data_IF_007629224433
#
_entry.id   IF_007629224433
#
_cell.length_a   1.000
_cell.length_b   1.000
_cell.length_c   1.000
_cell.angle_alpha   90.00
_cell.angle_beta   90.00
_cell.angle_gamma   90.00
#
_symmetry.space_group_name_H-M   'P 1'
#
loop_
_entity.id
_entity.type
_entity.pdbx_description
1 polymer ?
#
# COMPACT_ATOMS: atom_id res chain seq x y z
N UNK A 1 -5.27 -18.58 -3.15
CA UNK A 1 -5.77 -18.36 -1.14
C UNK A 1 -4.58 -17.53 -0.54
N UNK A 2 -5.19 -17.99 0.50
CA UNK A 2 -4.44 -16.91 2.05
C UNK A 2 -3.10 -17.95 2.38
N UNK A 3 -1.83 -17.60 2.03
CA UNK A 3 -0.90 -18.36 3.00
C UNK A 3 -1.06 -18.68 4.69
N UNK A 4 -1.00 -20.42 4.48
CA UNK A 4 -0.51 -20.80 6.09
C UNK A 4 0.22 -19.93 6.92
N UNK A 5 0.27 -19.46 8.05
CA UNK A 5 0.98 -18.93 8.98
C UNK A 5 1.71 -19.99 9.36
N UNK A 6 2.94 -19.30 9.97
CA UNK A 6 3.99 -20.05 10.50
C UNK A 6 4.41 -19.44 12.14
N UNK A 7 3.92 -20.14 13.09
CA UNK A 7 3.83 -19.80 14.33
C UNK A 7 5.93 -19.80 14.36
N UNK A 8 6.15 -19.01 15.34
CA UNK A 8 7.59 -19.04 16.02
C UNK A 8 8.27 -20.40 16.37
N UNK A 9 7.71 -21.21 17.38
CA UNK A 9 7.50 -22.33 17.24
C UNK A 9 7.21 -23.53 16.45
N UNK A 10 7.25 -22.86 15.00
CA UNK A 10 7.18 -24.08 13.71
C UNK A 10 8.11 -24.00 12.83
N UNK A 11 9.12 -22.27 12.77
CA UNK A 11 9.52 -21.78 12.39
C UNK A 11 10.75 -22.87 12.37
N UNK A 12 11.94 -23.11 11.77
CA UNK A 12 12.94 -24.02 11.90
C UNK A 12 14.21 -24.04 12.71
N UNK A 13 14.96 -24.68 13.51
CA UNK A 13 15.88 -24.08 14.66
C UNK A 13 16.97 -22.99 13.75
N UNK A 14 17.52 -23.12 12.64
CA UNK A 14 18.66 -22.58 12.28
C UNK A 14 17.29 -20.77 11.22
N UNK A 15 16.69 -20.99 11.33
CA UNK A 15 15.66 -19.48 11.12
C UNK A 15 15.71 -18.99 12.60
N UNK A 16 15.40 -19.49 13.60
CA UNK A 16 15.41 -19.20 14.81
C UNK A 16 17.24 -18.67 15.41
N UNK A 17 18.04 -18.85 15.10
CA UNK A 17 19.26 -18.81 15.02
C UNK A 17 19.51 -17.36 14.58
N UNK A 18 19.25 -16.99 13.16
CA UNK A 18 19.64 -16.54 12.42
C UNK A 18 18.62 -14.97 12.66
N UNK A 19 17.32 -15.24 13.15
CA UNK A 19 16.78 -13.85 13.41
C UNK A 19 17.32 -13.29 14.84
N UNK A 20 17.26 -14.00 16.03
CA UNK A 20 18.02 -14.18 17.56
C UNK A 20 19.67 -13.17 16.98
N UNK A 21 20.34 -13.63 15.95
CA UNK A 21 21.68 -12.91 15.43
C UNK A 21 21.30 -11.86 15.39
N UNK A 22 19.84 -11.20 14.64
CA UNK A 22 19.65 -9.85 14.20
C UNK A 22 19.47 -9.13 15.52
N UNK A 23 18.18 -9.82 15.83
CA UNK A 23 17.51 -9.27 17.28
C UNK A 23 17.81 -9.65 18.91
N UNK A 24 19.26 -10.08 19.42
CA UNK A 24 19.19 -11.01 19.90
C UNK A 24 18.41 -11.58 20.47
N UNK A 25 18.30 -12.54 21.50
CA UNK A 25 17.37 -13.55 22.22
C UNK A 25 15.74 -13.35 22.11
N UNK A 26 15.36 -13.62 21.40
CA UNK A 26 13.80 -14.07 21.68
C UNK A 26 13.18 -14.29 22.78
N UNK A 27 12.77 -13.03 23.83
CA UNK A 27 11.71 -13.69 24.96
C UNK A 27 10.42 -13.93 24.38
N UNK A 28 9.52 -13.39 23.59
CA UNK A 28 8.36 -13.54 22.92
C UNK A 28 7.95 -13.42 21.82
N UNK A 29 6.74 -14.10 21.63
CA UNK A 29 6.53 -13.81 19.98
C UNK A 29 5.20 -13.73 19.98
N UNK A 30 4.50 -13.19 19.00
CA UNK A 30 2.97 -13.26 18.77
C UNK A 30 2.92 -13.14 17.23
N UNK A 31 2.19 -14.10 16.44
CA UNK A 31 1.71 -14.13 15.01
C UNK A 31 0.48 -13.16 15.01
N UNK A 32 0.93 -12.54 13.93
CA UNK A 32 0.06 -11.74 13.43
C UNK A 32 -1.48 -12.42 12.79
N UNK A 33 -2.46 -12.28 12.75
CA UNK A 33 -3.39 -13.09 11.99
C UNK A 33 -3.69 -12.06 11.02
N UNK A 34 -3.75 -10.62 10.73
CA UNK A 34 -3.73 -10.13 10.04
C UNK A 34 -2.67 -9.71 9.01
N UNK A 35 -3.08 -9.63 7.71
CA UNK A 35 -2.10 -9.58 6.10
C UNK A 35 -2.49 -11.05 5.64
N UNK A 36 -2.08 -10.87 4.32
CA UNK A 36 -2.51 -12.46 3.10
C UNK A 36 -1.25 -12.69 2.42
N UNK A 37 -0.06 -11.64 2.26
CA UNK A 37 0.66 -11.90 1.51
C UNK A 37 2.67 -12.81 2.00
N UNK A 38 1.92 -12.75 3.85
CA UNK A 38 3.56 -13.39 4.16
C UNK A 38 2.80 -14.97 4.82
N UNK A 39 4.01 -15.79 4.79
CA UNK A 39 3.41 -16.78 5.82
C UNK A 39 4.34 -16.92 7.19
N UNK A 40 5.26 -16.08 7.38
CA UNK A 40 5.63 -15.80 8.26
C UNK A 40 5.07 -14.19 8.89
N UNK A 41 4.54 -13.74 9.51
CA UNK A 41 4.78 -12.41 10.66
C UNK A 41 4.66 -12.54 11.71
N UNK A 42 5.38 -12.34 12.55
CA UNK A 42 5.97 -12.51 13.64
C UNK A 42 5.98 -10.53 14.40
N UNK A 43 5.50 -10.86 15.68
CA UNK A 43 5.81 -9.34 16.53
C UNK A 43 6.81 -10.29 17.50
N UNK A 44 8.19 -9.68 17.45
CA UNK A 44 9.30 -10.17 18.13
C UNK A 44 9.20 -9.05 19.24
N UNK A 45 9.42 -9.28 20.66
CA UNK A 45 9.99 -8.98 21.91
C UNK A 45 10.96 -9.53 22.19
N UNK A 46 12.46 -8.71 21.85
CA UNK A 46 13.63 -9.58 22.53
C UNK A 46 15.02 -8.79 22.94
N UNK A 47 15.93 -9.21 22.96
CA UNK A 47 16.96 -8.37 24.07
C UNK A 47 17.24 -6.96 23.42
N UNK A 48 17.52 -7.31 21.98
CA UNK A 48 17.33 -6.17 21.31
C UNK A 48 16.44 -5.03 20.80
N UNK A 49 15.37 -5.16 21.28
CA UNK A 49 14.38 -4.29 21.19
C UNK A 49 13.21 -5.13 20.16
N UNK A 50 11.97 -4.49 19.87
CA UNK A 50 10.95 -5.17 19.39
C UNK A 50 11.06 -4.71 17.64
N UNK A 51 10.61 -5.99 17.22
CA UNK A 51 11.00 -6.61 15.74
C UNK A 51 9.72 -7.03 14.94
N UNK A 52 9.24 -6.44 14.17
CA UNK A 52 7.99 -7.19 13.29
C UNK A 52 8.78 -7.89 12.25
N UNK A 53 8.62 -9.21 11.98
CA UNK A 53 8.73 -10.25 11.05
C UNK A 53 8.18 -10.54 10.03
N UNK A 54 8.46 -10.29 8.55
CA UNK A 54 7.80 -10.85 7.63
C UNK A 54 8.29 -11.77 6.93
N UNK A 55 8.49 -12.94 6.17
CA UNK A 55 8.65 -13.94 5.49
C UNK A 55 8.24 -14.55 4.95
N UNK A 56 8.56 -14.81 4.03
CA UNK A 56 8.23 -15.48 2.98
C UNK A 56 9.19 -16.93 1.89
N UNK A 57 8.65 -17.97 1.40
CA UNK A 57 9.43 -18.98 1.06
C UNK A 57 10.35 -18.35 -0.16
N UNK A 58 11.45 -18.57 -0.47
CA UNK A 58 12.98 -17.99 -1.77
C UNK A 58 11.79 -18.40 -3.03
N UNK A 59 11.31 -20.15 -3.21
CA UNK A 59 10.48 -20.61 -4.26
C UNK A 59 8.91 -20.14 -4.43
N UNK A 60 8.37 -19.03 -3.55
CA UNK A 60 7.01 -18.70 -3.89
C UNK A 60 7.23 -17.34 -4.66
N UNK A 61 6.11 -17.61 -5.63
CA UNK A 61 5.81 -17.23 -6.49
C UNK A 61 5.45 -15.43 -6.45
N UNK A 62 5.25 -14.77 -5.29
CA UNK A 62 5.06 -13.63 -5.09
C UNK A 62 6.28 -13.07 -4.32
N UNK A 63 7.22 -13.90 -4.26
CA UNK A 63 8.99 -13.25 -3.43
C UNK A 63 9.24 -11.98 -4.07
N UNK A 64 8.88 -11.23 -5.67
CA UNK A 64 9.27 -10.52 -6.18
C UNK A 64 8.57 -9.23 -5.27
N UNK A 65 7.39 -9.44 -4.84
CA UNK A 65 6.56 -8.32 -4.13
C UNK A 65 7.27 -8.00 -2.90
N UNK A 66 8.36 -8.90 -1.92
CA UNK A 66 8.72 -9.01 -0.48
C UNK A 66 9.85 -8.29 -1.13
N UNK A 67 10.95 -8.30 -2.11
CA UNK A 67 12.14 -8.02 -2.79
C UNK A 67 11.67 -6.30 -3.25
N UNK A 68 10.71 -5.76 -3.81
CA UNK A 68 10.10 -4.91 -3.98
C UNK A 68 10.01 -3.97 -2.42
N UNK A 69 9.34 -4.64 -1.38
CA UNK A 69 9.46 -3.92 -0.16
C UNK A 69 10.86 -3.48 0.55
N UNK A 70 11.79 -4.29 0.45
CA UNK A 70 12.86 -4.41 0.48
C UNK A 70 13.80 -3.02 0.11
N UNK A 71 14.20 -3.23 -1.09
CA UNK A 71 14.54 -2.09 -2.19
C UNK A 71 14.08 -0.74 -2.14
N UNK A 72 12.75 -0.87 -1.22
CA UNK A 72 11.93 0.79 -1.02
C UNK A 72 12.53 1.25 -0.07
N UNK A 73 12.68 0.34 1.21
CA UNK A 73 12.85 0.54 2.44
C UNK A 73 13.16 1.47 3.04
N UNK A 74 14.79 1.96 2.34
CA UNK A 74 16.15 3.15 2.63
C UNK A 74 15.53 4.41 2.17
N UNK A 75 14.22 4.11 1.58
CA UNK A 75 13.30 6.11 0.93
C UNK A 75 12.14 5.91 1.55
N UNK A 76 11.49 5.22 2.19
CA UNK A 76 10.25 5.47 2.58
C UNK A 76 10.33 5.38 4.01
N UNK A 77 11.30 5.99 4.86
CA UNK A 77 11.77 5.67 6.41
C UNK A 77 10.47 7.02 6.86
N UNK A 78 10.55 8.23 6.79
CA UNK A 78 9.81 8.93 6.55
C UNK A 78 8.06 8.83 7.22
N UNK A 79 7.64 7.83 6.57
CA UNK A 79 6.22 7.37 6.20
C UNK A 79 6.13 6.06 6.48
N UNK A 80 7.58 5.14 7.16
CA UNK A 80 7.02 3.95 6.95
C UNK A 80 8.12 3.45 8.22
N UNK A 81 7.62 1.88 8.79
CA UNK A 81 8.75 1.56 9.39
C UNK A 81 9.62 1.17 8.95
N UNK A 82 10.68 1.49 9.62
CA UNK A 82 12.09 1.17 9.30
C UNK A 82 12.49 -0.11 8.91
N UNK A 83 12.67 -0.81 7.66
CA UNK A 83 13.70 -2.24 7.90
C UNK A 83 15.20 -1.87 8.32
N UNK A 84 15.74 -2.96 9.05
CA UNK A 84 16.24 -2.74 10.57
C UNK A 84 17.69 -4.00 9.44
N UNK A 85 17.04 -5.17 9.04
CA UNK A 85 17.21 -6.16 8.21
C UNK A 85 16.68 -7.38 7.37
N UNK A 86 17.53 -7.28 6.38
CA UNK A 86 17.05 -8.41 5.87
C UNK A 86 18.22 -9.62 5.04
N UNK A 87 17.42 -10.86 5.17
CA UNK A 87 18.02 -11.86 5.35
C UNK A 87 17.68 -13.20 4.98
N UNK A 88 18.32 -14.01 3.88
CA UNK A 88 17.50 -15.30 3.63
C UNK A 88 18.58 -16.69 4.30
N UNK A 89 17.56 -17.42 5.00
CA UNK A 89 17.88 -19.05 5.40
C UNK A 89 16.76 -19.61 5.08
N UNK A 90 17.50 -21.20 5.33
CA UNK A 90 16.75 -22.33 4.83
C UNK A 90 15.44 -22.23 3.98
N UNK A 91 15.73 -21.05 2.39
CA UNK A 91 14.78 -21.14 1.76
C UNK A 91 13.69 -19.94 1.91
N UNK A 92 13.90 -19.71 3.37
CA UNK A 92 13.25 -18.11 3.09
C UNK A 92 13.89 -17.15 3.53
N UNK A 93 13.05 -16.07 2.87
CA UNK A 93 13.80 -14.41 2.86
C UNK A 93 12.28 -14.04 4.08
N UNK A 94 13.65 -13.07 4.29
CA UNK A 94 12.83 -12.82 5.81
C UNK A 94 13.40 -11.17 6.27
N UNK A 95 12.24 -10.19 6.21
CA UNK A 95 12.58 -8.67 6.61
C UNK A 95 12.42 -8.68 7.88
N UNK A 96 13.36 -7.58 8.38
CA UNK A 96 12.82 -7.27 10.42
C UNK A 96 12.56 -5.85 10.14
N UNK A 97 11.58 -5.50 10.47
CA UNK A 97 11.19 -4.02 10.96
C UNK A 97 10.91 -3.70 12.21
N UNK A 98 11.16 -2.17 12.29
CA UNK A 98 10.72 -1.49 13.52
C UNK A 98 9.06 -1.66 13.70
N UNK A 99 9.08 -2.70 15.21
CA UNK A 99 7.67 -2.73 15.19
C UNK A 99 7.07 -1.31 16.00
N UNK A 100 5.71 -0.99 15.00
CA UNK A 100 4.92 -0.18 15.36
C UNK A 100 3.55 -0.44 16.13
N UNK A 101 3.72 -0.22 17.25
CA UNK A 101 2.30 -0.83 18.35
C UNK A 101 1.35 0.89 18.53
N UNK A 102 0.26 0.28 17.13
CA UNK A 102 -0.42 1.13 16.48
C UNK A 102 -1.89 0.19 16.23
N UNK A 103 -2.94 0.85 16.02
CA UNK A 103 -4.11 0.91 15.52
C UNK A 103 -4.36 0.78 13.56
N UNK A 104 -4.84 -0.03 13.30
CA UNK A 104 -5.33 0.43 11.89
C UNK A 104 -6.63 1.48 11.88
N UNK A 105 -6.31 2.15 11.21
CA UNK A 105 -7.02 3.84 10.47
C UNK A 105 -7.85 3.14 10.02
N UNK A 106 -9.17 4.48 10.74
CA UNK A 106 -10.43 4.08 10.25
C UNK A 106 -10.65 4.91 9.41
N UNK A 107 -11.41 5.12 8.10
CA UNK A 107 -11.09 5.88 6.93
C UNK A 107 -12.68 6.07 6.96
N UNK A 108 -14.00 5.96 8.05
CA UNK A 108 -15.38 6.62 7.90
C UNK A 108 -15.56 8.12 7.52
N UNK A 109 -16.45 8.32 7.64
CA UNK A 109 -16.71 9.48 7.44
C UNK A 109 -16.77 10.40 9.35
N UNK A 110 -16.09 11.59 9.40
CA UNK A 110 -16.11 12.09 10.42
C UNK A 110 -14.67 10.80 11.74
N UNK A 111 -14.64 9.99 10.86
CA UNK A 111 -12.52 9.63 11.64
C UNK A 111 -11.92 11.25 12.15
N UNK A 112 -11.59 10.68 13.46
CA UNK A 112 -9.93 11.88 13.66
C UNK A 112 -8.87 11.29 13.26
N UNK A 113 -9.09 10.01 12.43
CA UNK A 113 -7.51 9.52 11.92
C UNK A 113 -7.08 10.07 10.24
N UNK A 114 -7.85 10.55 9.47
CA UNK A 114 -8.14 11.52 8.13
C UNK A 114 -7.04 12.28 8.08
N UNK A 115 -7.35 13.35 9.24
CA UNK A 115 -5.92 14.31 8.73
C UNK A 115 -4.16 13.76 8.31
N UNK A 116 -4.01 12.91 9.74
CA UNK A 116 -2.95 11.85 9.81
C UNK A 116 -2.69 11.18 8.74
N UNK A 117 -3.51 10.50 8.31
CA UNK A 117 -3.35 10.03 6.56
C UNK A 117 -3.00 10.20 5.59
N UNK A 118 -3.73 12.04 5.57
CA UNK A 118 -3.50 13.23 4.36
C UNK A 118 -1.83 13.56 4.78
N UNK A 119 -1.57 13.61 5.73
CA UNK A 119 -0.01 14.12 6.05
C UNK A 119 0.42 13.46 5.69
N UNK A 120 0.08 11.56 6.32
CA UNK A 120 1.56 10.71 5.90
C UNK A 120 1.46 10.82 3.97
N UNK A 121 0.23 10.93 3.56
CA UNK A 121 0.41 11.09 1.78
C UNK A 121 0.83 12.23 1.78
N UNK A 122 1.17 13.64 2.29
CA UNK A 122 1.66 14.62 1.47
C UNK A 122 3.42 14.30 1.91
N UNK A 123 3.90 13.73 2.76
CA UNK A 123 5.18 13.38 2.75
C UNK A 123 5.95 12.64 2.01
N UNK A 124 5.12 10.98 2.05
CA UNK A 124 5.13 10.55 0.66
C UNK A 124 5.31 10.91 -0.62
N UNK A 125 4.40 11.82 -0.96
CA UNK A 125 4.23 12.27 -2.21
C UNK A 125 5.57 13.51 -2.68
N UNK A 126 6.66 13.74 -1.58
CA UNK A 126 8.16 14.03 -1.45
C UNK A 126 9.17 13.47 -1.86
N UNK A 127 8.65 12.67 -1.98
CA UNK A 127 9.31 10.97 -1.91
C UNK A 127 10.30 10.97 -3.63
N UNK A 128 11.04 11.45 -3.83
CA UNK A 128 11.78 11.03 -5.40
C UNK A 128 11.54 8.89 -5.23
N UNK A 129 10.91 8.53 -6.47
CA UNK A 129 11.44 7.17 -6.85
C UNK A 129 12.69 7.28 -7.52
N UNK A 130 13.92 6.50 -7.04
CA UNK A 130 14.84 5.78 -7.48
C UNK A 130 14.62 5.47 -8.87
N UNK A 131 15.48 5.19 -10.28
CA UNK A 131 15.06 3.96 -11.19
C UNK A 131 15.33 2.70 -10.36
N UNK A 132 14.59 2.24 -9.91
CA UNK A 132 14.89 0.67 -9.66
C UNK A 132 13.68 -0.22 -10.48
N UNK A 133 14.58 -1.08 -10.78
CA UNK A 133 13.79 -2.14 -12.05
C UNK A 133 12.71 -2.88 -11.12
N UNK A 134 12.93 -3.42 -9.99
CA UNK A 134 11.91 -3.95 -9.40
C UNK A 134 10.64 -3.08 -8.67
N UNK A 135 10.44 -1.92 -9.27
CA UNK A 135 9.48 -0.97 -8.97
C UNK A 135 8.72 -0.75 -10.45
N UNK A 136 7.22 -0.94 -10.15
CA UNK A 136 6.62 -0.60 -11.47
C UNK A 136 6.53 0.75 -11.93
N UNK A 137 5.88 0.91 -13.05
CA UNK A 137 5.67 1.70 -14.03
C UNK A 137 4.55 1.85 -14.27
N UNK A 138 4.07 3.01 -14.26
CA UNK A 138 2.46 3.22 -14.76
C UNK A 138 2.39 2.68 -16.48
N UNK A 139 3.19 2.38 -16.84
CA UNK A 139 2.66 2.05 -18.36
C UNK A 139 2.85 0.21 -18.51
N UNK A 140 2.98 -0.18 -17.24
CA UNK A 140 3.12 -2.04 -16.56
C UNK A 140 1.73 -2.25 -15.64
N UNK A 141 1.13 -0.96 -15.08
CA UNK A 141 0.07 -1.17 -14.56
C UNK A 141 -1.28 -0.90 -15.64
N UNK A 142 -1.48 0.36 -16.02
CA UNK A 142 -2.85 0.88 -16.47
C UNK A 142 -2.61 1.19 -18.00
N UNK A 143 -1.81 0.47 -18.85
CA UNK A 143 -1.72 0.45 -20.41
C UNK A 143 -3.05 -0.26 -21.04
N UNK A 144 -3.25 -1.20 -20.34
CA UNK A 144 -4.47 -1.97 -20.52
C UNK A 144 -5.16 -1.25 -20.47
N UNK A 145 -6.22 -0.61 -19.78
CA UNK A 145 -6.74 -0.01 -19.39
C UNK A 145 -6.81 1.42 -19.93
N UNK A 146 -6.04 2.24 -20.67
CA UNK A 146 -5.78 3.26 -21.39
C UNK A 146 -5.83 3.44 -22.62
N UNK A 147 -7.21 3.65 -23.34
CA UNK A 147 -7.56 3.91 -24.86
C UNK A 147 -6.02 4.45 -25.47
N UNK A 148 -5.65 5.76 -25.37
CA UNK A 148 -5.06 6.63 -25.96
C UNK A 148 -3.25 6.29 -25.15
N UNK A 149 -2.29 5.90 -26.05
CA UNK A 149 -0.91 6.48 -25.49
C UNK A 149 -0.53 8.03 -24.47
N UNK A 150 -1.44 9.27 -25.03
CA UNK A 150 -0.87 10.36 -24.83
C UNK A 150 -1.68 10.60 -23.39
N UNK A 151 -2.64 9.61 -23.10
CA UNK A 151 -3.29 10.06 -22.08
C UNK A 151 -2.54 8.88 -20.60
N UNK A 152 -1.65 7.78 -21.64
CA UNK A 152 -1.18 6.96 -20.70
C UNK A 152 -0.14 8.14 -19.77
N UNK A 153 0.85 8.94 -20.63
CA UNK A 153 1.46 9.65 -20.20
C UNK A 153 1.75 10.31 -19.60
N UNK A 154 0.18 10.76 -18.96
CA UNK A 154 -0.39 11.81 -17.79
C UNK A 154 -0.22 10.87 -16.55
N UNK A 155 -0.22 9.47 -16.38
CA UNK A 155 0.10 9.20 -15.38
C UNK A 155 1.77 8.56 -14.62
N UNK A 156 2.73 9.20 -15.89
CA UNK A 156 3.88 8.86 -15.55
C UNK A 156 4.54 10.03 -14.31
N UNK A 157 5.84 9.76 -14.30
CA UNK A 157 6.25 10.61 -12.83
C UNK A 157 7.42 9.91 -12.26
N UNK A 158 8.21 10.35 -11.44
CA UNK A 158 9.29 10.39 -10.75
C UNK A 158 8.49 10.09 -9.18
N UNK A 159 7.80 10.38 -8.84
CA UNK A 159 7.42 10.28 -7.58
C UNK A 159 7.03 8.55 -7.18
N UNK A 160 7.64 8.53 -5.86
CA UNK A 160 6.94 6.89 -4.84
C UNK A 160 5.75 6.85 -4.82
N UNK A 161 5.08 5.77 -5.29
CA UNK A 161 3.93 5.80 -4.67
C UNK A 161 3.62 4.40 -3.59
N UNK A 162 2.71 4.20 -3.35
CA UNK A 162 2.24 3.28 -2.41
C UNK A 162 0.91 2.16 -3.44
N UNK A 163 0.19 2.75 -3.89
CA UNK A 163 -1.02 2.59 -4.75
C UNK A 163 -2.02 1.16 -4.37
N UNK A 164 -1.72 1.03 -2.93
CA UNK A 164 -2.73 0.61 -2.00
C UNK A 164 -3.03 1.24 -0.80
N UNK A 165 -3.95 2.01 -0.66
CA UNK A 165 -4.09 2.88 0.24
C UNK A 165 -5.24 1.83 1.71
N UNK A 166 -5.11 1.03 1.49
CA UNK A 166 -5.77 -0.15 2.25
C UNK A 166 -6.14 0.39 3.86
N UNK A 167 -7.28 0.73 4.46
CA UNK A 167 -7.22 1.15 5.75
C UNK A 167 -6.31 0.37 6.50
N UNK A 168 -6.33 -0.79 6.27
CA UNK A 168 -5.10 -2.26 6.78
C UNK A 168 -4.00 -2.27 6.60
N UNK A 169 -3.70 -1.21 6.04
CA UNK A 169 -2.29 -0.61 5.14
C UNK A 169 -1.59 0.43 6.14
N UNK A 170 -2.61 0.95 7.22
CA UNK A 170 -2.16 2.79 7.73
C UNK A 170 -2.29 2.36 8.96
N UNK A 171 -1.06 2.03 10.18
CA UNK A 171 -1.11 1.97 11.26
C UNK A 171 -1.26 3.29 12.01
N UNK A 172 -2.10 3.67 13.07
CA UNK A 172 -1.96 4.86 14.07
C UNK A 172 -1.56 4.50 14.96
N UNK A 173 -0.27 5.20 15.28
CA UNK A 173 0.58 5.01 16.55
C UNK A 173 -0.19 5.55 17.62
N UNK A 174 0.60 5.68 18.73
CA UNK A 174 -0.32 6.24 20.33
C UNK A 174 -0.09 7.62 20.54
N UNK A 175 0.81 8.66 19.43
CA UNK A 175 1.31 9.87 19.24
C UNK A 175 -0.16 10.17 18.21
N UNK A 176 -1.12 9.63 17.43
CA UNK A 176 -1.70 9.93 16.14
C UNK A 176 -1.38 10.14 14.89
N UNK A 177 0.52 9.85 14.55
CA UNK A 177 1.08 9.43 13.60
C UNK A 177 0.63 8.62 12.84
N UNK A 178 0.67 8.70 10.85
CA UNK A 178 0.42 7.46 10.63
C UNK A 178 1.24 6.89 9.52
N UNK A 179 1.27 5.72 10.00
CA UNK A 179 2.48 4.82 9.35
C UNK A 179 1.79 3.67 8.56
N UNK A 180 2.21 4.14 6.59
CA UNK A 180 2.14 3.12 5.82
C UNK A 180 3.02 1.87 5.69
N UNK A 181 2.32 0.98 5.63
CA UNK A 181 3.02 -0.52 6.24
C UNK A 181 2.94 -1.66 4.48
N UNK A 182 3.22 -2.61 4.22
CA UNK A 182 3.22 -3.68 3.10
C UNK A 182 2.82 -2.89 1.97
N UNK A 183 4.38 -2.55 1.43
CA UNK A 183 4.85 -1.98 0.09
C UNK A 183 5.30 -2.80 -0.98
N UNK A 184 4.19 -4.18 -1.06
CA UNK A 184 3.90 -4.56 -2.33
C UNK A 184 4.13 -4.49 -3.65
N UNK A 185 3.16 -3.57 -3.86
CA UNK A 185 2.85 -2.76 -4.95
C UNK A 185 3.49 -1.15 -5.05
N UNK A 186 4.79 -1.05 -5.07
CA UNK A 186 5.18 0.68 -5.12
C UNK A 186 5.01 0.38 -6.54
N UNK A 187 5.12 2.20 -7.26
CA UNK A 187 4.87 2.71 -8.47
C UNK A 187 5.94 3.84 -8.95
N UNK A 188 6.55 3.76 -9.53
CA UNK A 188 7.67 4.78 -9.99
C UNK A 188 6.64 5.94 -10.97
N UNK A 189 5.52 7.13 -10.51
CA UNK A 189 4.79 7.61 -11.54
C UNK A 189 3.99 9.14 -10.95
N UNK A 190 3.17 9.64 -11.41
CA UNK A 190 2.51 10.87 -11.23
C UNK A 190 2.21 10.94 -9.80
N UNK A 191 2.32 12.03 -8.62
CA UNK A 191 2.10 12.06 -7.59
C UNK A 191 0.71 11.83 -7.46
N UNK A 192 -0.26 12.41 -7.90
CA UNK A 192 -1.70 12.62 -7.87
C UNK A 192 -2.36 11.06 -8.10
N UNK A 193 -1.80 9.85 -8.39
CA UNK A 193 -2.53 8.36 -8.38
C UNK A 193 -2.32 8.16 -6.59
N UNK A 194 -2.02 8.48 -5.57
CA UNK A 194 -1.80 7.88 -4.53
C UNK A 194 -3.42 8.54 -3.74
N UNK A 195 -3.40 9.86 -4.23
CA UNK A 195 -4.31 10.89 -3.54
C UNK A 195 -5.66 10.31 -4.53
N UNK A 196 -5.50 9.72 -6.03
CA UNK A 196 -6.86 9.10 -6.17
C UNK A 196 -6.65 7.73 -5.68
N UNK A 197 -6.25 6.82 -5.65
CA UNK A 197 -6.41 5.68 -4.69
C UNK A 197 -6.71 5.82 -3.12
N UNK A 198 -6.53 7.04 -2.15
CA UNK A 198 -7.54 7.28 -1.29
C UNK A 198 -8.77 7.86 -1.52
N UNK A 199 -8.93 8.46 -2.38
CA UNK A 199 -10.56 8.91 -3.16
C UNK A 199 -11.41 7.21 -3.24
N UNK A 200 -11.14 6.56 -3.71
CA UNK A 200 -12.12 5.46 -4.03
C UNK A 200 -12.26 4.77 -2.60
N UNK A 201 -10.97 4.60 -1.73
CA UNK A 201 -11.13 3.87 -0.27
C UNK A 201 -11.83 4.59 0.53
N UNK A 202 -11.90 5.96 0.40
CA UNK A 202 -12.35 6.56 1.47
C UNK A 202 -14.22 6.32 0.82
N UNK A 203 -14.65 5.99 -0.75
CA UNK A 203 -15.99 6.23 -0.97
C UNK A 203 -16.39 4.22 -0.34
N UNK A 204 -15.66 3.73 -0.69
CA UNK A 204 -15.58 2.36 0.04
C UNK A 204 -16.08 2.33 1.40
N UNK A 205 -15.40 3.17 2.22
CA UNK A 205 -15.76 3.46 3.31
C UNK A 205 -16.89 4.38 3.77
N UNK A 206 -17.62 4.72 3.04
CA UNK A 206 -19.08 5.23 3.18
C UNK A 206 -18.79 7.02 3.07
N UNK A 207 -17.54 7.35 2.45
CA UNK A 207 -18.03 8.70 1.55
C UNK A 207 -18.85 8.84 0.10
N UNK A 208 -19.38 10.26 0.25
CA UNK A 208 -19.70 10.17 -1.23
C UNK A 208 -18.24 10.72 -1.83
N UNK A 209 -18.17 10.56 -3.53
CA UNK A 209 -17.36 11.37 -4.36
C UNK A 209 -16.97 12.50 -4.03
N UNK A 210 -17.68 13.52 -3.65
CA UNK A 210 -17.04 14.70 -3.26
C UNK A 210 -16.68 15.03 -2.00
N UNK A 211 -17.04 14.17 -1.10
CA UNK A 211 -16.64 14.19 0.00
C UNK A 211 -15.07 13.58 0.26
N UNK A 212 -14.71 12.74 -0.63
CA UNK A 212 -14.11 12.03 -0.47
C UNK A 212 -13.01 12.89 -1.36
N UNK A 213 -12.80 13.11 -2.20
CA UNK A 213 -11.94 14.70 -3.51
C UNK A 213 -11.74 15.60 -2.54
N UNK A 214 -12.68 15.92 -1.27
CA UNK A 214 -12.20 17.51 -0.24
C UNK A 214 -11.38 16.97 0.18
N UNK A 215 -10.92 15.61 0.76
CA UNK A 215 -9.99 15.02 1.72
C UNK A 215 -8.40 15.50 0.85
N UNK A 216 -8.38 15.12 -0.38
CA UNK A 216 -7.18 15.02 -0.92
C UNK A 216 -6.45 16.38 -1.83
N UNK A 217 -7.88 17.27 -2.00
CA UNK A 217 -8.11 18.81 -2.65
C UNK A 217 -7.10 19.50 -2.91
N UNK A 218 -6.73 19.76 -1.49
CA UNK A 218 -5.41 20.85 -0.81
C UNK A 218 -3.96 20.36 -0.75
N UNK A 219 -4.16 18.93 -0.97
CA UNK A 219 -2.89 17.96 -1.11
C UNK A 219 -1.64 18.54 -2.71
N UNK A 220 -0.81 18.65 -2.33
CA UNK A 220 0.17 19.80 -3.21
C UNK A 220 0.28 19.04 -4.31
N UNK A 221 0.18 17.06 -4.35
CA UNK A 221 -0.26 16.42 -5.76
C UNK A 221 -1.07 16.39 -6.39
N UNK A 222 -2.49 16.87 -5.60
CA UNK A 222 -3.64 17.05 -6.32
C UNK A 222 -3.84 18.19 -6.79
N UNK A 223 -3.45 19.10 -6.17
CA UNK A 223 -3.81 20.72 -6.57
C UNK A 223 -2.70 21.18 -7.74
N UNK A 224 -1.81 20.35 -8.07
CA UNK A 224 -0.92 21.08 -9.19
C UNK A 224 -1.29 19.76 -10.02
N UNK A 225 -2.10 18.44 -10.41
CA UNK A 225 -2.74 17.76 -11.43
C UNK A 225 -3.47 18.66 -11.77
N UNK A 226 -3.14 17.81 -13.65
CA UNK A 226 -4.45 18.41 -14.15
C UNK A 226 -5.62 17.63 -13.88
N UNK A 227 -6.57 17.84 -14.32
CA UNK A 227 -7.79 17.32 -13.99
C UNK A 227 -8.55 16.39 -15.04
N UNK A 228 -7.67 16.11 -16.12
CA UNK A 228 -7.84 15.59 -17.12
C UNK A 228 -7.02 14.24 -17.05
N UNK A 229 -6.04 14.43 -15.93
CA UNK A 229 -5.14 13.58 -15.85
C UNK A 229 -5.94 12.39 -14.80
N UNK A 230 -6.28 12.93 -13.67
CA UNK A 230 -7.05 12.59 -12.57
C UNK A 230 -8.62 11.78 -12.92
N UNK A 231 -8.97 12.25 -14.38
CA UNK A 231 -10.05 11.63 -15.22
C UNK A 231 -9.38 10.46 -15.89
N UNK A 232 -8.60 10.46 -16.51
CA UNK A 232 -7.92 9.14 -16.80
C UNK A 232 -7.46 8.34 -15.61
N UNK A 233 -6.83 8.42 -14.63
CA UNK A 233 -6.42 7.59 -13.95
C UNK A 233 -7.53 7.30 -13.28
N UNK A 234 -8.92 7.84 -12.76
CA UNK A 234 -10.29 7.35 -12.12
C UNK A 234 -11.18 6.27 -13.15
N UNK A 235 -10.86 6.58 -14.74
CA UNK A 235 -11.70 5.51 -15.69
C UNK A 235 -10.55 4.41 -15.62
N UNK A 236 -9.03 4.16 -15.66
CA UNK A 236 -8.35 3.36 -15.81
C UNK A 236 -8.31 2.22 -14.73
N UNK A 237 -8.54 3.21 -13.38
CA UNK A 237 -8.77 2.29 -12.31
C UNK A 237 -10.25 1.62 -12.09
N UNK A 238 -11.22 2.38 -12.77
CA UNK A 238 -12.19 1.60 -12.58
C UNK A 238 -12.27 0.56 -13.66
N UNK A 239 -11.69 0.19 -14.91
CA UNK A 239 -11.64 -0.39 -15.61
C UNK A 239 -10.47 -1.83 -14.93
N UNK A 240 -9.86 -1.46 -14.03
CA UNK A 240 -8.69 -2.77 -13.56
C UNK A 240 -9.94 -3.54 -12.76
N UNK A 241 -10.65 -2.63 -11.76
CA UNK A 241 -11.58 -3.01 -10.45
C UNK A 241 -12.72 -3.83 -11.21
N UNK A 242 -12.77 -3.85 -12.58
CA UNK A 242 -14.27 -4.17 -13.27
C UNK A 242 -13.48 -6.15 -13.31
N UNK A 243 -12.57 -5.53 -14.32
CA UNK A 243 -11.62 -6.78 -14.47
C UNK A 243 -11.80 -8.08 -13.50
N UNK A 244 -11.39 -7.10 -12.17
CA UNK A 244 -10.47 -8.33 -11.20
C UNK A 244 -11.55 -8.79 -10.58
N UNK A 245 -12.75 -8.08 -10.45
CA UNK A 245 -14.06 -8.26 -10.09
C UNK A 245 -14.94 -9.45 -11.39
N UNK A 246 -15.01 -9.63 -12.74
CA UNK A 246 -15.23 -10.37 -13.21
C UNK A 246 -14.52 -11.74 -13.62
N UNK A 247 -12.83 -11.81 -12.84
CA UNK A 247 -12.36 -12.84 -12.52
C UNK A 247 -12.66 -13.12 -11.40
N UNK A 248 -13.00 -12.80 -10.14
CA UNK A 248 -13.77 -13.64 -8.96
C UNK A 248 -15.12 -12.81 -8.45
N UNK A 249 -16.27 -13.12 -9.50
CA UNK A 249 -17.32 -13.06 -8.97
C UNK A 249 -18.12 -13.02 -8.15
N UNK A 250 -17.99 -14.22 -7.43
CA UNK A 250 -18.26 -14.49 -5.98
C UNK A 250 -17.59 -13.61 -4.99
N UNK A 251 -16.19 -12.45 -5.27
CA UNK A 251 -15.88 -12.12 -4.16
C UNK A 251 -16.85 -10.53 -3.62
N UNK A 252 -17.49 -10.63 -2.78
CA UNK A 252 -18.30 -9.34 -2.73
C UNK A 252 -17.56 -8.29 -2.37
N UNK A 253 -15.89 -8.55 -2.28
CA UNK A 253 -15.11 -6.77 -2.11
C UNK A 253 -14.68 -6.70 -3.19
N UNK A 254 -14.44 -7.30 -4.31
CA UNK A 254 -14.04 -6.93 -5.21
C UNK A 254 -14.99 -6.56 -6.04
N UNK A 255 -16.21 -6.84 -6.41
CA UNK A 255 -17.42 -6.08 -6.97
C UNK A 255 -17.86 -4.92 -5.81
N UNK A 256 -17.85 -5.05 -4.77
CA UNK A 256 -18.06 -3.39 -4.06
C UNK A 256 -16.90 -2.68 -4.82
N UNK A 257 -15.46 -2.68 -4.68
CA UNK A 257 -14.35 -1.83 -5.44
C UNK A 257 -14.67 -1.23 -6.68
N UNK A 258 -15.56 -2.28 -7.66
CA UNK A 258 -15.61 -2.07 -8.95
C UNK A 258 -16.92 -0.93 -9.00
N UNK A 259 -17.67 -1.36 -8.13
CA UNK A 259 -18.76 -0.42 -8.08
C UNK A 259 -18.59 1.07 -7.23
N UNK A 260 -17.86 1.40 -6.87
CA UNK A 260 -16.78 2.27 -5.71
C UNK A 260 -16.06 3.27 -6.73
N UNK A 261 -15.40 2.28 -7.66
CA UNK A 261 -14.54 3.12 -9.02
C UNK A 261 -15.27 3.49 -9.94
N UNK A 262 -16.24 2.67 -10.08
CA UNK A 262 -17.25 2.87 -11.44
C UNK A 262 -18.16 4.57 -11.02
N UNK A 263 -18.66 4.42 -9.87
CA UNK A 263 -19.38 5.58 -8.89
C UNK A 263 -18.21 6.94 -9.01
N UNK A 264 -17.20 6.71 -8.50
CA UNK A 264 -16.37 8.07 -8.67
C UNK A 264 -15.78 8.11 -10.36
N UNK A 265 -15.59 7.79 -10.93
CA UNK A 265 -15.15 7.88 -12.76
C UNK A 265 -16.48 8.55 -13.33
N UNK A 266 -17.61 8.57 -12.78
CA UNK A 266 -18.80 8.92 -13.27
C UNK A 266 -19.12 9.99 -12.97
N UNK A 267 -19.05 10.38 -11.69
CA UNK A 267 -18.98 11.53 -11.21
C UNK A 267 -18.10 12.76 -11.29
N UNK A 268 -17.42 12.50 -11.73
CA UNK A 268 -16.12 13.04 -12.49
C UNK A 268 -16.68 13.73 -13.75
N UNK A 269 -17.29 12.69 -14.48
CA UNK A 269 -17.74 12.92 -16.07
C UNK A 269 -18.58 13.86 -16.25
N UNK A 270 -19.90 13.94 -14.65
CA UNK A 270 -20.81 15.27 -14.42
C UNK A 270 -20.67 16.25 -14.46
N UNK A 271 -19.21 16.65 -13.58
CA UNK A 271 -18.49 17.93 -13.30
C UNK A 271 -18.02 18.80 -14.29
N UNK A 272 -17.32 18.27 -15.17
CA UNK A 272 -17.12 18.63 -16.55
C UNK A 272 -17.85 19.50 -17.08
N UNK A 273 -19.65 18.69 -17.38
CA UNK A 273 -20.61 19.14 -17.98
C UNK A 273 -20.99 20.31 -17.58
N UNK A 274 -20.52 20.53 -16.54
CA UNK A 274 -22.07 21.52 -15.68
C UNK A 274 -20.87 22.72 -15.64
N UNK A 275 -19.50 23.26 -15.95
CA UNK A 275 -18.45 24.22 -16.26
C UNK A 275 -17.78 24.52 -17.43
N UNK A 276 -18.79 24.09 -18.33
CA UNK A 276 -18.65 24.77 -20.45
C UNK A 276 -20.11 25.35 -20.05
#
# INVERSE_FOLDING_TARGET
>A
MALARVDWQDVSPHVREVIESRTGPVRSARTVSAGKHSAVALLLDSSGGRVFVKGLRTDHVGIMTQAREAVIAPFVGAVSPRLLWWVEADGWDLLGFEWIEGRHADYRPGSPDLPAVVEMMQRLGTITCPDLPEVKRPEKRWRKYVDDPAELEMLTGSTLLHTDYNPANVLIDSSGTAHLIDWAWPTRGAAFIDPCVLVYRLIADGHTPATAEAWVRDTPAWATALAEAIDVFARANARVWDELAAEAPEDRWKRKMSEVTREWAESRRGTARTSR
#
